data_IF_847306518762
#
_entry.id   IF_847306518762
#
_cell.length_a   1.000
_cell.length_b   1.000
_cell.length_c   1.000
_cell.angle_alpha   90.00
_cell.angle_beta   90.00
_cell.angle_gamma   90.00
#
_symmetry.space_group_name_H-M   'P 1'
#
loop_
_entity.id
_entity.type
_entity.pdbx_description
1 polymer ?
#
# COMPACT_ATOMS: atom_id res chain seq x y z
N UNK A 1 69.03 -46.27 -49.34
CA UNK A 1 68.88 -45.27 -48.72
C UNK A 1 67.41 -44.77 -49.57
N UNK A 2 66.09 -45.06 -48.83
CA UNK A 2 65.08 -44.19 -49.93
C UNK A 2 64.33 -44.41 -48.67
N UNK A 3 63.53 -43.68 -47.71
CA UNK A 3 62.91 -43.75 -46.69
C UNK A 3 61.71 -42.87 -47.45
N UNK A 4 60.57 -43.75 -47.32
CA UNK A 4 58.83 -43.18 -47.68
C UNK A 4 58.54 -42.97 -46.48
N UNK A 5 58.38 -41.71 -46.20
CA UNK A 5 57.67 -41.31 -44.68
C UNK A 5 56.22 -40.58 -45.42
N UNK A 6 55.34 -41.67 -44.81
CA UNK A 6 54.06 -41.62 -44.74
C UNK A 6 53.15 -40.27 -44.31
N UNK A 7 52.81 -39.24 -45.43
CA UNK A 7 51.67 -38.03 -44.73
C UNK A 7 50.57 -38.52 -44.37
N UNK A 8 50.06 -38.57 -43.47
CA UNK A 8 48.54 -39.29 -42.68
C UNK A 8 48.11 -38.03 -42.47
N UNK A 9 47.49 -37.06 -43.15
CA UNK A 9 46.48 -35.94 -43.36
C UNK A 9 45.07 -36.62 -42.40
N UNK A 10 45.21 -36.36 -41.38
CA UNK A 10 44.03 -36.41 -40.67
C UNK A 10 43.36 -35.15 -40.82
N UNK A 11 42.59 -35.16 -41.07
CA UNK A 11 41.37 -33.94 -41.51
C UNK A 11 40.56 -34.00 -40.18
N UNK A 12 40.59 -32.68 -39.56
CA UNK A 12 39.81 -32.20 -38.66
C UNK A 12 38.95 -32.03 -38.61
N UNK A 13 37.66 -32.32 -38.87
CA UNK A 13 35.82 -32.15 -39.22
C UNK A 13 35.70 -31.09 -37.95
N UNK A 14 35.62 -30.22 -37.88
CA UNK A 14 34.93 -29.52 -36.32
C UNK A 14 33.89 -29.46 -36.74
N UNK A 15 32.73 -29.78 -36.22
CA UNK A 15 31.07 -29.98 -36.04
C UNK A 15 31.02 -28.83 -35.27
N UNK A 16 30.60 -27.70 -36.03
CA UNK A 16 30.11 -26.87 -35.32
C UNK A 16 28.69 -27.04 -34.82
N UNK A 17 28.48 -27.49 -33.68
CA UNK A 17 27.08 -27.66 -33.22
C UNK A 17 26.49 -25.91 -33.72
N UNK A 18 25.22 -26.06 -33.98
CA UNK A 18 24.68 -24.85 -34.31
C UNK A 18 23.93 -24.47 -32.63
N UNK A 19 23.73 -23.76 -31.51
CA UNK A 19 23.05 -23.68 -30.98
C UNK A 19 21.88 -22.75 -31.33
N UNK A 20 21.06 -23.47 -32.32
CA UNK A 20 20.06 -22.21 -32.49
C UNK A 20 19.26 -21.90 -31.08
N UNK A 21 19.43 -20.54 -31.13
CA UNK A 21 19.25 -19.38 -30.08
C UNK A 21 17.49 -19.69 -29.95
N UNK A 22 16.93 -20.22 -29.21
CA UNK A 22 15.75 -20.02 -29.30
C UNK A 22 14.82 -18.97 -29.48
N UNK A 23 14.18 -18.98 -30.60
CA UNK A 23 13.27 -17.87 -30.84
C UNK A 23 12.47 -16.80 -29.50
N UNK A 24 12.92 -15.60 -29.94
CA UNK A 24 12.46 -15.03 -29.10
C UNK A 24 10.64 -14.70 -29.47
N UNK A 25 10.20 -15.04 -28.88
CA UNK A 25 8.38 -15.22 -29.29
C UNK A 25 8.58 -13.33 -29.46
N UNK A 26 8.03 -13.18 -30.69
CA UNK A 26 7.15 -11.14 -30.78
C UNK A 26 7.17 -10.56 -29.87
N UNK A 27 7.19 -9.59 -29.91
CA UNK A 27 7.29 -8.73 -28.47
C UNK A 27 5.16 -8.66 -28.35
N UNK A 28 4.85 -8.77 -27.40
CA UNK A 28 3.33 -8.81 -27.08
C UNK A 28 2.81 -7.14 -27.34
N UNK A 29 2.24 -7.29 -28.24
CA UNK A 29 1.73 -5.33 -28.57
C UNK A 29 0.48 -5.46 -27.62
N UNK A 30 -0.29 -6.51 -27.61
CA UNK A 30 -2.09 -5.96 -26.71
C UNK A 30 -1.95 -6.80 -25.55
N UNK A 31 -2.64 -6.36 -24.13
CA UNK A 31 -2.80 -6.66 -23.05
C UNK A 31 -3.65 -7.88 -23.04
N UNK A 32 -4.15 -8.00 -24.30
CA UNK A 32 -5.29 -9.42 -24.85
C UNK A 32 -4.40 -10.26 -25.29
N UNK A 33 -3.22 -10.34 -25.45
CA UNK A 33 -2.48 -11.33 -25.92
C UNK A 33 -1.88 -11.99 -24.58
N UNK A 34 -1.40 -10.91 -23.48
CA UNK A 34 -1.06 -12.00 -22.31
C UNK A 34 -2.05 -12.85 -21.63
N UNK A 35 -3.24 -12.47 -21.82
CA UNK A 35 -4.45 -12.90 -20.97
C UNK A 35 -4.49 -13.94 -21.68
N UNK A 36 -5.00 -14.35 -23.04
CA UNK A 36 -4.84 -15.12 -23.16
C UNK A 36 -4.23 -16.63 -23.48
N UNK A 37 -3.06 -16.39 -23.62
CA UNK A 37 -1.90 -17.38 -23.35
C UNK A 37 -1.88 -18.02 -21.99
N UNK A 38 -2.31 -16.50 -20.87
CA UNK A 38 -1.72 -16.94 -19.39
C UNK A 38 -3.14 -17.54 -18.81
N UNK A 39 -4.41 -17.74 -19.37
CA UNK A 39 -5.39 -18.75 -19.34
C UNK A 39 -5.64 -19.94 -19.40
N UNK A 40 -4.62 -20.50 -20.50
CA UNK A 40 -4.40 -21.89 -20.70
C UNK A 40 -2.88 -22.20 -20.09
N UNK A 41 -1.78 -21.22 -19.86
CA UNK A 41 -0.59 -21.84 -19.24
C UNK A 41 -0.94 -21.50 -17.65
N UNK A 42 -1.30 -21.04 -17.20
CA UNK A 42 -1.37 -20.23 -15.81
C UNK A 42 -2.70 -20.29 -14.92
N UNK A 43 -3.54 -20.67 -15.45
CA UNK A 43 -4.77 -20.24 -14.59
C UNK A 43 -5.14 -19.52 -12.98
N UNK A 44 -4.54 -20.13 -12.46
CA UNK A 44 -3.83 -19.28 -11.11
C UNK A 44 -3.43 -18.48 -10.72
N UNK A 45 -2.60 -18.04 -11.69
CA UNK A 45 -2.17 -16.58 -11.85
C UNK A 45 -2.97 -15.66 -12.07
N UNK A 46 -3.75 -15.43 -13.52
CA UNK A 46 -5.11 -14.95 -14.21
C UNK A 46 -6.02 -14.88 -12.97
N UNK A 47 -6.59 -15.99 -12.23
CA UNK A 47 -7.62 -15.69 -11.05
C UNK A 47 -7.18 -15.29 -10.17
N UNK A 48 -6.10 -15.02 -9.61
CA UNK A 48 -5.20 -14.02 -8.75
C UNK A 48 -5.49 -12.60 -9.23
N UNK A 49 -4.67 -12.08 -10.56
CA UNK A 49 -5.02 -11.24 -10.87
C UNK A 49 -6.25 -10.58 -10.54
N UNK A 50 -6.93 -11.21 -11.59
CA UNK A 50 -8.55 -10.93 -11.93
C UNK A 50 -9.19 -11.18 -10.38
N UNK A 51 -8.84 -11.38 -9.07
CA UNK A 51 -9.49 -10.94 -8.20
C UNK A 51 -8.88 -9.74 -7.52
N UNK A 52 -7.96 -8.71 -7.90
CA UNK A 52 -6.80 -7.72 -7.41
C UNK A 52 -7.96 -6.24 -7.48
N UNK A 53 -7.59 -5.17 -6.82
CA UNK A 53 -8.09 -4.20 -7.41
C UNK A 53 -7.35 -3.62 -8.82
N UNK A 54 -6.44 -3.92 -9.15
CA UNK A 54 -5.35 -3.97 -9.96
C UNK A 54 -6.18 -4.26 -11.46
N UNK A 55 -7.03 -5.46 -11.54
CA UNK A 55 -7.90 -5.68 -12.60
C UNK A 55 -9.12 -5.03 -12.57
N UNK A 56 -9.95 -4.34 -10.99
CA UNK A 56 -10.77 -4.45 -11.32
C UNK A 56 -10.89 -2.71 -11.65
N UNK A 57 -9.80 -2.10 -11.76
CA UNK A 57 -9.68 -0.74 -12.17
C UNK A 57 -9.03 -0.92 -13.86
N UNK A 58 -8.64 -2.04 -13.97
CA UNK A 58 -7.89 -2.10 -15.45
C UNK A 58 -6.51 -1.70 -15.80
N UNK A 59 -5.61 -1.60 -14.52
CA UNK A 59 -4.09 -2.01 -14.26
C UNK A 59 -3.67 -3.34 -15.56
N UNK A 60 -3.13 -3.49 -16.65
CA UNK A 60 -2.44 -4.49 -17.48
C UNK A 60 -1.81 -5.00 -16.59
N UNK A 61 -1.17 -6.25 -17.27
CA UNK A 61 -0.51 -6.92 -17.02
C UNK A 61 0.95 -6.02 -17.33
N UNK A 62 1.04 -5.73 -18.52
CA UNK A 62 1.77 -4.91 -19.28
C UNK A 62 2.63 -3.60 -18.63
N UNK A 63 1.80 -3.51 -17.32
CA UNK A 63 2.06 -1.96 -16.72
C UNK A 63 2.85 -2.46 -16.00
N UNK A 64 3.18 -3.28 -14.79
CA UNK A 64 4.01 -4.18 -14.17
C UNK A 64 5.16 -4.76 -15.04
N UNK A 65 5.08 -4.87 -15.88
CA UNK A 65 5.80 -6.42 -16.60
C UNK A 65 6.25 -5.82 -17.78
N UNK A 66 6.01 -4.87 -19.07
CA UNK A 66 6.36 -4.41 -19.81
C UNK A 66 5.82 -5.38 -21.05
N UNK A 67 6.36 -5.17 -22.14
CA UNK A 67 5.51 -6.23 -23.29
C UNK A 67 6.31 -6.70 -23.53
N UNK A 68 7.96 -7.00 -23.34
CA UNK A 68 8.47 -7.66 -23.94
C UNK A 68 8.91 -9.24 -23.71
N UNK A 69 8.50 -10.39 -23.93
CA UNK A 69 8.29 -11.56 -23.20
C UNK A 69 9.70 -12.29 -22.57
N UNK A 70 10.53 -12.19 -22.06
CA UNK A 70 11.87 -12.43 -21.95
C UNK A 70 11.89 -12.55 -19.75
N UNK A 71 12.87 -13.01 -19.43
CA UNK A 71 13.39 -12.91 -18.03
C UNK A 71 13.61 -11.51 -17.47
N UNK A 72 13.54 -10.14 -18.32
CA UNK A 72 13.46 -9.03 -17.62
C UNK A 72 12.54 -8.32 -17.53
N UNK A 73 10.97 -9.34 -17.62
CA UNK A 73 9.69 -8.79 -17.16
C UNK A 73 9.57 -9.38 -15.66
N UNK A 74 10.20 -9.87 -15.15
CA UNK A 74 10.01 -10.30 -13.68
C UNK A 74 10.70 -9.46 -13.56
N UNK A 75 12.10 -9.12 -13.70
CA UNK A 75 12.75 -8.01 -13.31
C UNK A 75 12.17 -6.60 -12.43
N UNK A 76 11.90 -6.43 -14.08
CA UNK A 76 10.99 -5.22 -14.17
C UNK A 76 9.93 -4.98 -13.08
N UNK A 77 8.85 -5.99 -13.13
CA UNK A 77 7.62 -5.69 -12.08
C UNK A 77 8.23 -5.66 -10.25
N UNK A 78 9.60 -5.93 -10.35
CA UNK A 78 10.13 -6.28 -8.62
C UNK A 78 10.60 -5.26 -8.34
N UNK A 79 11.05 -4.01 -8.97
CA UNK A 79 11.53 -2.94 -8.77
C UNK A 79 10.68 -1.89 -8.40
N UNK A 80 10.37 -0.73 -7.29
CA UNK A 80 9.90 -0.04 -6.47
C UNK A 80 9.30 1.16 -7.72
N UNK A 81 10.23 1.26 -8.65
CA UNK A 81 9.27 2.22 -9.84
C UNK A 81 8.17 1.54 -11.11
N UNK A 82 8.32 0.32 -11.18
CA UNK A 82 6.69 -0.40 -11.38
C UNK A 82 5.40 -0.06 -10.54
N UNK A 83 5.70 0.78 -9.28
CA UNK A 83 4.56 0.75 -7.95
C UNK A 83 4.35 2.74 -8.01
N UNK A 84 5.71 3.51 -8.26
CA UNK A 84 5.66 4.56 -7.81
C UNK A 84 4.39 5.42 -8.99
N UNK A 85 4.20 5.31 -10.31
CA UNK A 85 3.75 5.92 -11.03
C UNK A 85 2.25 6.31 -10.43
N UNK A 86 1.84 5.04 -9.79
CA UNK A 86 -0.02 5.48 -9.74
C UNK A 86 0.19 5.09 -8.08
N UNK A 87 1.25 4.77 -7.31
CA UNK A 87 1.19 4.55 -5.83
C UNK A 87 2.20 5.66 -5.04
N UNK A 88 1.99 6.96 -5.18
CA UNK A 88 2.76 8.08 -5.04
C UNK A 88 2.56 8.33 -3.20
N UNK A 89 1.41 8.33 -2.69
CA UNK A 89 1.16 8.52 -1.28
C UNK A 89 1.93 7.15 -0.28
N UNK A 90 1.46 6.09 -1.27
CA UNK A 90 2.19 4.60 -0.02
C UNK A 90 4.06 4.58 -0.42
N UNK A 91 4.60 5.50 -1.52
CA UNK A 91 5.69 5.10 -1.72
C UNK A 91 6.55 6.35 -1.14
N UNK A 92 5.75 7.34 -0.79
CA UNK A 92 6.30 8.28 0.13
C UNK A 92 6.41 7.53 1.74
N UNK A 93 5.64 7.11 2.15
CA UNK A 93 5.54 6.17 2.93
C UNK A 93 6.64 5.31 3.02
N UNK A 94 6.41 4.02 2.75
CA UNK A 94 7.91 3.57 2.02
C UNK A 94 9.16 4.05 1.67
N UNK A 95 9.29 4.98 1.06
CA UNK A 95 10.74 5.30 0.86
C UNK A 95 11.25 5.91 2.20
N UNK A 96 10.39 6.79 3.11
CA UNK A 96 10.68 6.92 4.43
C UNK A 96 11.11 6.30 5.33
N UNK A 97 10.60 4.58 5.32
CA UNK A 97 11.07 3.54 6.27
C UNK A 97 12.57 3.53 6.01
N UNK A 98 12.50 2.60 7.27
CA UNK A 98 14.01 1.56 6.98
C UNK A 98 14.55 0.73 5.74
N UNK A 99 13.00 0.11 5.42
CA UNK A 99 13.01 -1.06 4.19
C UNK A 99 13.63 0.01 2.73
N UNK A 100 12.18 1.45 2.91
CA UNK A 100 12.89 2.01 1.62
C UNK A 100 14.34 2.70 1.99
N UNK A 101 14.68 3.31 2.92
CA UNK A 101 16.13 3.51 3.40
C UNK A 101 17.27 3.20 2.53
N UNK A 102 17.01 1.45 3.29
CA UNK A 102 17.95 0.42 2.70
C UNK A 102 18.35 -0.27 1.26
N UNK A 103 16.85 -0.43 1.39
CA UNK A 103 16.17 -0.55 -0.60
C UNK A 103 17.18 0.70 -1.88
N UNK A 104 17.09 1.69 -1.01
CA UNK A 104 17.81 2.68 -1.91
C UNK A 104 19.40 2.75 -1.66
N UNK A 105 19.60 2.54 -0.77
CA UNK A 105 21.14 2.78 -0.54
C UNK A 105 21.76 1.26 -1.20
N UNK A 106 21.19 0.33 -1.27
CA UNK A 106 21.40 -1.49 -2.13
C UNK A 106 20.94 -1.26 -3.46
N UNK A 107 20.18 -0.25 -3.86
CA UNK A 107 19.62 -0.74 -5.01
C UNK A 107 20.53 -1.30 -6.35
N UNK A 108 21.90 -1.20 -6.24
CA UNK A 108 22.72 -1.52 -7.30
C UNK A 108 22.81 -3.07 -7.07
N UNK A 109 22.55 -3.73 -5.67
CA UNK A 109 22.87 -5.36 -4.98
C UNK A 109 21.82 -5.49 -5.34
N UNK A 110 20.65 -5.38 -5.36
CA UNK A 110 19.37 -6.23 -5.66
C UNK A 110 19.14 -6.90 -6.94
N UNK A 111 19.35 -8.47 -6.87
CA UNK A 111 19.40 -8.86 -7.83
C UNK A 111 17.55 -9.52 -8.13
N UNK A 112 17.34 -8.93 -8.91
CA UNK A 112 15.87 -8.44 -9.15
C UNK A 112 15.20 -9.57 -10.16
N UNK A 113 16.10 -10.73 -10.43
CA UNK A 113 16.28 -11.82 -11.70
C UNK A 113 15.84 -12.91 -10.80
N UNK A 114 16.08 -13.15 -9.38
CA UNK A 114 15.56 -14.23 -8.61
C UNK A 114 13.85 -13.94 -8.12
N UNK A 115 13.42 -14.78 -7.64
CA UNK A 115 11.95 -15.08 -7.36
C UNK A 115 11.62 -14.46 -5.96
N UNK A 116 10.21 -13.90 -5.85
CA UNK A 116 10.52 -13.34 -4.17
C UNK A 116 10.02 -14.43 -3.38
N UNK A 117 11.48 -14.67 -2.90
CA UNK A 117 11.17 -15.96 -1.85
C UNK A 117 11.72 -15.49 -0.84
N UNK A 118 12.09 -16.52 0.46
CA UNK A 118 13.05 -16.08 1.04
C UNK A 118 14.39 -16.29 1.16
N UNK A 119 15.31 -15.55 1.47
CA UNK A 119 16.92 -15.38 1.04
C UNK A 119 17.29 -14.58 0.14
N UNK A 120 16.51 -14.33 -1.00
CA UNK A 120 16.65 -13.73 -2.42
C UNK A 120 16.87 -12.18 -2.22
N UNK A 121 16.16 -11.40 -1.80
CA UNK A 121 16.45 -10.35 -1.18
C UNK A 121 16.47 -9.99 -0.09
N UNK A 122 17.89 -9.33 0.27
CA UNK A 122 18.05 -8.51 2.14
C UNK A 122 17.04 -7.43 2.08
N UNK A 123 16.82 -6.65 1.38
CA UNK A 123 15.51 -5.56 1.82
C UNK A 123 14.20 -5.41 0.98
N UNK A 124 13.04 -5.74 1.40
CA UNK A 124 11.97 -6.04 0.54
C UNK A 124 12.00 -4.52 -0.60
N UNK A 125 11.36 -4.86 -1.70
CA UNK A 125 10.58 -4.06 -2.48
C UNK A 125 9.15 -3.76 -2.20
N UNK A 126 8.79 -3.17 -3.20
CA UNK A 126 6.87 -2.78 -3.02
C UNK A 126 6.92 -4.39 -3.21
N UNK A 127 7.01 -4.93 -4.48
CA UNK A 127 6.33 -6.35 -5.04
C UNK A 127 7.40 -7.43 -3.60
N UNK A 128 8.14 -7.06 -3.47
CA UNK A 128 8.51 -7.99 -2.18
C UNK A 128 7.88 -8.30 -1.29
N UNK A 129 6.93 -7.75 -0.56
CA UNK A 129 5.77 -7.66 0.12
C UNK A 129 4.45 -7.63 -0.32
N UNK A 130 4.04 -7.25 -1.75
CA UNK A 130 2.83 -7.37 -2.09
C UNK A 130 2.56 -8.32 -2.95
N UNK A 131 3.42 -8.96 -3.34
CA UNK A 131 3.29 -9.74 -4.60
C UNK A 131 4.35 -11.15 -4.07
N UNK A 132 4.52 -11.39 -2.69
CA UNK A 132 5.40 -12.27 -2.42
C UNK A 132 4.97 -13.81 -2.65
N UNK A 133 5.85 -14.59 -2.84
CA UNK A 133 6.12 -15.72 -3.72
C UNK A 133 5.03 -16.12 -5.07
N UNK A 134 4.96 -15.22 -5.31
CA UNK A 134 4.55 -14.84 -6.90
C UNK A 134 2.97 -14.40 -6.86
N UNK A 135 2.76 -14.31 -5.54
CA UNK A 135 0.96 -13.96 -6.09
C UNK A 135 0.84 -12.35 -6.87
N UNK A 136 -0.27 -12.32 -7.35
CA UNK A 136 -0.80 -11.55 -8.60
C UNK A 136 -2.30 -10.87 -8.07
N UNK A 137 -2.46 -11.23 -7.17
CA UNK A 137 -3.79 -10.28 -5.81
C UNK A 137 -2.41 -9.37 -5.14
N UNK A 138 -2.24 -8.32 -5.48
CA UNK A 138 -1.31 -6.83 -4.96
C UNK A 138 -2.33 -6.93 -3.68
N UNK A 139 -3.38 -6.96 -3.41
CA UNK A 139 -4.49 -6.69 -2.09
C UNK A 139 -4.75 -8.12 -1.36
N UNK A 140 -4.05 -8.91 -1.37
CA UNK A 140 -4.40 -10.06 -0.54
C UNK A 140 -3.55 -9.92 0.88
N UNK A 141 -2.34 -9.29 0.97
CA UNK A 141 -1.89 -8.73 1.81
C UNK A 141 -1.85 -6.97 2.54
N UNK A 142 -2.92 -6.49 1.97
CA UNK A 142 -3.69 -5.29 2.25
C UNK A 142 -4.55 -5.27 3.64
N UNK A 143 -4.29 -4.29 4.38
CA UNK A 143 -5.75 -4.28 5.13
C UNK A 143 -6.93 -3.41 4.29
N UNK A 144 -8.19 -3.71 4.50
CA UNK A 144 -9.34 -3.46 3.45
C UNK A 144 -9.50 -1.55 4.21
N UNK A 145 -9.67 -0.93 3.10
CA UNK A 145 -9.81 0.66 3.58
C UNK A 145 -10.94 0.53 3.74
N UNK A 146 -11.50 0.43 5.04
CA UNK A 146 -12.78 0.76 5.21
C UNK A 146 -13.09 1.82 5.40
N UNK A 147 -14.00 2.71 4.83
CA UNK A 147 -14.34 3.99 5.37
C UNK A 147 -14.92 3.94 6.50
N UNK A 148 -14.77 5.11 7.03
CA UNK A 148 -15.27 5.21 8.72
C UNK A 148 -16.37 4.47 9.14
N UNK A 149 -16.50 3.17 10.30
CA UNK A 149 -17.96 3.13 10.70
C UNK A 149 -17.54 1.37 10.67
N UNK A 150 -17.58 0.29 9.68
CA UNK A 150 -17.68 -0.69 9.42
C UNK A 150 -16.84 -1.37 10.42
N UNK A 151 -16.46 -1.81 11.25
CA UNK A 151 -15.93 -2.91 12.25
C UNK A 151 -15.77 -3.94 10.93
N UNK A 152 -14.98 -4.58 10.72
CA UNK A 152 -14.50 -6.16 10.52
C UNK A 152 -15.05 -5.99 9.17
N UNK A 153 -14.23 -5.96 7.94
CA UNK A 153 -14.63 -7.59 6.94
C UNK A 153 -13.71 -8.72 8.02
N UNK A 154 -13.89 -9.81 8.24
CA UNK A 154 -12.85 -10.93 8.97
C UNK A 154 -11.88 -10.17 8.31
N UNK A 155 -10.63 -10.57 9.28
CA UNK A 155 -9.12 -10.74 8.79
C UNK A 155 -9.47 -12.35 8.57
N UNK A 156 -9.43 -12.77 7.50
CA UNK A 156 -9.43 -14.11 7.08
C UNK A 156 -7.93 -14.33 7.44
N UNK A 157 -7.74 -15.62 7.92
CA UNK A 157 -6.35 -16.34 8.27
C UNK A 157 -5.55 -15.90 7.05
N UNK A 158 -6.19 -15.96 6.01
CA UNK A 158 -5.13 -15.97 4.88
C UNK A 158 -4.39 -15.12 4.66
N UNK A 159 -5.53 -13.60 4.83
CA UNK A 159 -5.10 -11.76 4.43
C UNK A 159 -3.90 -12.01 5.74
N UNK A 160 -4.00 -12.13 6.61
CA UNK A 160 -3.09 -12.00 7.93
C UNK A 160 -1.81 -12.98 7.63
N UNK A 161 -2.06 -14.24 7.35
CA UNK A 161 -0.60 -15.18 6.73
C UNK A 161 0.09 -14.23 5.52
N UNK A 162 -0.98 -14.09 4.87
CA UNK A 162 -0.23 -13.15 3.30
C UNK A 162 0.68 -11.96 3.91
N UNK A 163 0.37 -11.14 4.88
CA UNK A 163 0.27 -10.26 5.27
C UNK A 163 2.11 -10.26 6.15
N UNK A 164 1.85 -11.48 7.41
CA UNK A 164 2.75 -11.95 7.92
C UNK A 164 4.26 -12.55 7.72
N UNK A 165 3.96 -13.31 6.20
CA UNK A 165 4.59 -14.40 5.34
C UNK A 165 5.70 -13.55 5.38
N UNK A 166 5.93 -12.50 4.57
CA UNK A 166 7.64 -11.34 3.96
C UNK A 166 8.32 -11.16 4.86
N UNK A 167 7.74 -10.49 6.05
CA UNK A 167 8.12 -10.21 7.50
C UNK A 167 9.13 -11.26 7.77
N UNK A 168 8.64 -12.85 8.42
CA UNK A 168 9.25 -13.81 8.59
C UNK A 168 10.43 -14.19 7.92
N UNK A 169 10.49 -14.27 6.66
CA UNK A 169 11.68 -14.12 5.69
C UNK A 169 12.87 -13.47 6.43
N UNK A 170 12.91 -12.34 7.37
CA UNK A 170 14.02 -11.75 7.82
C UNK A 170 14.18 -11.45 9.21
N UNK A 171 13.29 -11.65 9.84
CA UNK A 171 12.34 -11.03 10.97
C UNK A 171 11.94 -12.31 11.58
N UNK A 172 12.58 -12.03 13.06
CA UNK A 172 11.79 -13.04 14.25
C UNK A 172 10.65 -13.19 14.58
N UNK A 173 9.92 -14.50 14.45
CA UNK A 173 8.40 -14.82 14.54
C UNK A 173 7.51 -13.59 15.90
N UNK A 174 8.76 -13.83 17.07
CA UNK A 174 7.91 -12.47 18.48
C UNK A 174 7.93 -11.33 17.62
N UNK A 175 9.28 -10.63 16.90
CA UNK A 175 9.14 -9.22 16.40
C UNK A 175 7.47 -9.32 15.57
N UNK A 176 7.78 -9.96 14.58
CA UNK A 176 6.53 -9.96 13.49
C UNK A 176 4.83 -10.11 13.93
N UNK A 177 4.92 -10.85 15.04
CA UNK A 177 3.81 -10.65 15.62
C UNK A 177 3.52 -9.43 17.06
N UNK A 178 4.34 -9.04 17.28
CA UNK A 178 4.49 -8.19 17.98
C UNK A 178 3.92 -6.74 17.38
N UNK A 179 4.71 -6.64 16.01
CA UNK A 179 4.48 -5.25 15.05
C UNK A 179 2.88 -5.67 14.82
N UNK A 180 2.50 -6.64 14.15
CA UNK A 180 0.91 -6.45 14.15
C UNK A 180 0.16 -6.05 15.08
N UNK A 181 0.36 -6.52 16.17
CA UNK A 181 -0.47 -6.78 17.18
C UNK A 181 -0.64 -5.44 17.13
N UNK A 182 0.33 -4.36 17.70
CA UNK A 182 0.80 -3.04 17.99
C UNK A 182 0.49 -2.03 17.01
N UNK A 183 0.63 -2.48 15.84
CA UNK A 183 0.28 -1.43 14.47
C UNK A 183 -1.31 -1.26 14.27
N UNK A 184 -1.87 -3.09 14.82
CA UNK A 184 -3.43 -2.88 14.83
C UNK A 184 -4.18 -1.91 15.53
N UNK A 185 -3.50 -1.56 16.98
CA UNK A 185 -4.12 -0.79 18.15
C UNK A 185 -3.36 0.31 17.48
N UNK A 186 -2.39 0.89 16.98
CA UNK A 186 -1.76 2.18 16.75
C UNK A 186 -2.73 2.54 15.40
N UNK A 187 -3.40 1.97 14.81
CA UNK A 187 -4.40 2.39 13.28
C UNK A 187 -5.87 2.23 14.39
N UNK A 188 -6.19 1.76 15.45
CA UNK A 188 -7.25 2.15 15.98
C UNK A 188 -7.51 2.96 17.36
N UNK A 189 -6.28 3.68 17.29
CA UNK A 189 -5.77 4.44 17.88
C UNK A 189 -6.64 5.81 17.36
N UNK A 190 -5.91 6.04 16.04
CA UNK A 190 -6.29 6.43 15.08
C UNK A 190 -8.11 6.99 14.39
N UNK A 191 -8.40 5.85 14.54
CA UNK A 191 -9.88 5.51 14.49
C UNK A 191 -10.76 5.98 15.53
N UNK A 192 -10.14 6.28 16.72
CA UNK A 192 -10.89 6.06 18.26
C UNK A 192 -11.24 7.96 17.81
N UNK A 193 -9.92 8.38 17.69
CA UNK A 193 -9.83 10.04 17.37
C UNK A 193 -10.83 10.66 16.61
N UNK A 194 -10.77 10.49 15.28
CA UNK A 194 -11.85 10.08 14.05
C UNK A 194 -13.50 9.86 14.67
N UNK A 195 -13.78 9.11 15.53
CA UNK A 195 -15.25 8.55 16.21
C UNK A 195 -15.53 9.88 16.98
N UNK A 196 -14.40 10.38 17.59
CA UNK A 196 -14.53 11.31 18.92
C UNK A 196 -14.77 12.23 18.43
N UNK A 197 -14.08 12.78 17.20
CA UNK A 197 -14.47 14.06 15.96
C UNK A 197 -15.42 13.78 15.63
N UNK A 198 -15.77 13.09 15.00
CA UNK A 198 -17.54 12.48 14.53
C UNK A 198 -18.30 13.03 15.02
N UNK A 199 -18.61 12.52 16.58
CA UNK A 199 -19.44 12.62 17.60
C UNK A 199 -19.48 14.21 18.05
N UNK A 200 -18.28 14.92 18.61
CA UNK A 200 -18.30 16.34 18.81
C UNK A 200 -18.87 17.11 17.45
N UNK A 201 -18.83 17.01 15.84
CA UNK A 201 -18.97 17.66 15.27
C UNK A 201 -20.67 16.87 14.81
N UNK A 202 -21.38 15.86 15.21
CA UNK A 202 -22.50 15.97 15.43
C UNK A 202 -23.65 17.03 14.90
N UNK A 203 -23.48 18.39 16.08
CA UNK A 203 -24.04 19.39 16.26
C UNK A 203 -23.84 20.55 15.61
N UNK A 204 -22.57 20.43 14.96
CA UNK A 204 -21.79 20.99 13.58
C UNK A 204 -22.61 21.15 12.26
N UNK A 205 -23.27 21.80 11.67
CA UNK A 205 -23.65 21.67 10.33
C UNK A 205 -22.78 22.80 9.55
N UNK A 206 -21.86 22.70 9.82
CA UNK A 206 -20.76 23.52 8.59
C UNK A 206 -19.98 23.27 7.83
N UNK A 207 -19.10 24.18 6.47
CA UNK A 207 -18.41 23.28 5.90
C UNK A 207 -16.88 23.13 6.50
N UNK A 208 -16.93 24.44 7.48
CA UNK A 208 -15.40 23.63 8.10
C UNK A 208 -15.28 22.61 9.04
N UNK A 209 -16.44 22.11 9.31
CA UNK A 209 -15.97 20.89 10.35
C UNK A 209 -16.28 19.77 8.97
N UNK A 210 -17.14 19.71 8.50
CA UNK A 210 -16.75 18.47 7.26
C UNK A 210 -15.82 18.98 6.55
N UNK A 211 -14.99 19.75 6.30
CA UNK A 211 -13.84 19.81 5.94
C UNK A 211 -12.71 18.75 6.89
N UNK A 212 -12.97 19.25 7.41
CA UNK A 212 -11.94 18.75 9.19
C UNK A 212 -11.62 17.62 9.29
N UNK A 213 -13.21 17.14 9.11
CA UNK A 213 -13.01 14.88 9.16
C UNK A 213 -12.77 14.39 8.17
N UNK A 214 -12.87 14.96 6.74
CA UNK A 214 -12.60 14.69 5.74
C UNK A 214 -11.05 14.74 5.42
N UNK A 215 -10.40 15.50 5.91
CA UNK A 215 -9.05 15.61 5.78
C UNK A 215 -8.78 14.19 6.92
N UNK A 216 -9.02 14.37 8.08
CA UNK A 216 -8.78 13.56 9.63
C UNK A 216 -8.93 11.96 8.59
N UNK A 217 -10.27 11.92 8.09
CA UNK A 217 -10.21 10.60 7.12
C UNK A 217 -9.35 10.19 6.13
N UNK A 218 -9.12 10.93 5.06
CA UNK A 218 -8.25 10.95 4.23
C UNK A 218 -6.62 10.93 4.18
N UNK A 219 -6.57 12.07 5.21
CA UNK A 219 -5.34 11.75 5.30
C UNK A 219 -4.45 11.55 6.23
N UNK A 220 -4.71 12.13 7.58
CA UNK A 220 -4.50 11.75 8.37
C UNK A 220 -4.36 10.48 8.87
N UNK A 221 -5.53 10.17 8.91
CA UNK A 221 -5.86 8.15 9.54
C UNK A 221 -5.25 7.06 8.58
N UNK A 222 -5.22 8.09 6.62
CA UNK A 222 -4.56 7.16 6.01
C UNK A 222 -2.69 7.20 6.19
N UNK A 223 -2.39 8.08 6.57
CA UNK A 223 -1.12 8.38 7.20
C UNK A 223 -0.55 7.28 8.68
N UNK A 224 -1.80 7.50 9.38
CA UNK A 224 -1.20 6.61 10.30
C UNK A 224 -1.73 4.78 9.43
N UNK A 225 -2.08 4.42 8.78
CA UNK A 225 -2.66 3.25 8.16
C UNK A 225 -1.30 3.15 7.71
N UNK A 226 -0.54 3.60 6.34
CA UNK A 226 0.88 3.75 5.49
C UNK A 226 2.19 3.76 6.29
N UNK A 227 2.10 4.69 7.28
CA UNK A 227 2.98 4.34 8.95
C UNK A 227 3.06 3.48 9.44
N UNK A 228 2.03 2.97 9.96
CA UNK A 228 2.18 1.47 10.44
C UNK A 228 2.09 0.21 9.47
N UNK A 229 1.82 0.48 8.05
CA UNK A 229 2.47 -0.90 6.87
C UNK A 229 3.74 -0.84 6.95
N UNK A 230 3.93 0.21 5.97
CA UNK A 230 5.03 0.42 6.02
C UNK A 230 6.57 0.77 7.21
N UNK A 231 6.12 1.17 8.19
CA UNK A 231 6.95 0.81 9.51
C UNK A 231 8.06 2.37 9.32
N UNK A 232 6.80 3.42 8.93
CA UNK A 232 7.34 4.73 8.46
C UNK A 232 6.98 5.91 9.60
N UNK A 233 7.89 5.87 10.53
CA UNK A 233 7.92 7.00 12.19
C UNK A 233 7.28 8.35 11.09
N UNK A 234 7.73 9.00 10.49
CA UNK A 234 7.22 10.23 10.19
C UNK A 234 6.32 10.24 9.56
N UNK A 235 5.54 9.20 9.13
CA UNK A 235 3.96 9.23 8.61
C UNK A 235 3.57 9.14 9.97
N UNK A 236 3.57 7.54 10.32
CA UNK A 236 2.74 7.83 11.84
C UNK A 236 2.86 8.75 12.86
N UNK A 237 4.05 9.40 13.28
CA UNK A 237 4.08 10.21 14.12
C UNK A 237 4.03 11.91 13.87
N UNK A 238 4.35 12.18 12.65
CA UNK A 238 4.40 13.22 12.38
C UNK A 238 3.23 13.93 11.47
N UNK A 239 3.01 13.22 10.87
CA UNK A 239 1.49 13.13 9.90
C UNK A 239 0.00 12.37 10.05
N UNK A 240 0.52 11.85 10.87
CA UNK A 240 -0.62 10.88 11.13
C UNK A 240 -1.57 11.36 12.77
N UNK A 241 -0.63 10.66 13.61
CA UNK A 241 -1.34 11.03 15.30
C UNK A 241 -2.00 12.47 15.51
N UNK A 242 -0.82 13.10 15.70
CA UNK A 242 -0.52 14.76 15.94
C UNK A 242 -1.30 15.22 15.30
N UNK A 243 -1.62 15.04 13.81
CA UNK A 243 -2.31 15.63 12.68
C UNK A 243 -3.87 15.64 13.32
N UNK A 244 -4.19 14.27 13.46
CA UNK A 244 -5.65 13.68 13.98
C UNK A 244 -6.13 14.63 15.23
N UNK A 245 -4.84 14.29 16.25
CA UNK A 245 -5.01 14.97 17.41
C UNK A 245 -5.35 17.02 17.38
N UNK A 246 -4.68 17.33 16.25
CA UNK A 246 -4.63 18.95 16.05
C UNK A 246 -6.65 19.23 15.37
N UNK A 247 -6.84 18.35 14.37
CA UNK A 247 -8.43 18.61 13.75
C UNK A 247 -9.07 17.94 14.96
N UNK A 248 -8.78 17.03 15.87
CA UNK A 248 -10.15 17.12 16.91
C UNK A 248 -9.88 17.88 17.66
N UNK A 249 -9.03 18.55 18.39
CA UNK A 249 -8.87 19.82 18.98
C UNK A 249 -9.93 21.18 18.21
N UNK A 250 -9.45 21.19 16.72
CA UNK A 250 -10.47 22.31 16.38
C UNK A 250 -11.69 22.23 16.18
N UNK A 251 -12.22 20.50 16.05
CA UNK A 251 -13.76 20.31 15.66
C UNK A 251 -14.23 20.30 17.10
N UNK A 252 -13.64 20.00 18.63
CA UNK A 252 -14.17 20.54 20.04
C UNK A 252 -14.27 21.64 20.00
N UNK A 253 -13.14 22.40 19.21
CA UNK A 253 -13.77 23.79 20.11
C UNK A 253 -14.46 24.42 19.60
N UNK A 254 -14.70 24.20 17.72
CA UNK A 254 -15.88 24.92 17.18
C UNK A 254 -17.48 24.52 17.40
N UNK A 255 -17.65 22.93 18.11
CA UNK A 255 -18.33 22.74 18.88
C UNK A 255 -18.56 23.79 20.16
N UNK A 256 -17.43 23.17 20.91
CA UNK A 256 -17.61 24.36 22.58
C UNK A 256 -18.26 25.67 22.35
N UNK A 257 -17.88 26.63 21.46
CA UNK A 257 -18.02 27.98 20.89
C UNK A 257 -19.45 28.32 20.49
N UNK A 258 -20.33 26.54 19.99
CA UNK A 258 -21.35 26.71 19.59
C UNK A 258 -22.36 26.81 20.56
N UNK A 259 -22.04 25.43 21.71
CA UNK A 259 -22.43 25.98 22.85
C UNK A 259 -22.68 26.98 23.60
N UNK A 260 -21.67 27.61 23.76
CA UNK A 260 -20.92 28.77 24.61
C UNK A 260 -22.01 29.99 24.06
N UNK A 261 -22.14 30.06 22.30
CA UNK A 261 -23.60 31.50 21.90
C UNK A 261 -24.56 30.83 22.03
N UNK A 262 -24.92 29.44 21.98
CA UNK A 262 -26.18 28.85 22.19
C UNK A 262 -27.10 29.16 24.10
N UNK A 263 -25.87 28.96 24.98
CA UNK A 263 -26.37 29.34 26.43
C UNK A 263 -26.45 31.10 26.94
N UNK A 264 -25.60 31.61 25.91
CA UNK A 264 -25.67 33.45 25.87
C UNK A 264 -26.93 33.43 24.93
N UNK A 265 -27.24 33.07 24.40
CA UNK A 265 -28.65 33.50 23.20
C UNK A 265 -29.93 33.48 24.23
N UNK A 266 -29.77 32.15 24.95
CA UNK A 266 -30.74 32.07 25.60
C UNK A 266 -30.98 32.88 26.91
N UNK A 267 -29.83 33.78 28.18
CA UNK A 267 -29.82 34.08 28.73
C UNK A 267 -30.01 35.87 28.28
N UNK A 268 -30.10 36.25 27.64
CA UNK A 268 -30.75 37.83 26.99
C UNK A 268 -32.36 37.85 26.59
N UNK A 269 -33.05 37.30 26.94
CA UNK A 269 -34.70 37.16 26.90
C UNK A 269 -35.39 38.22 27.60
N UNK A 270 -35.16 39.81 27.56
CA UNK A 270 -35.85 40.42 28.49
C UNK A 270 -37.34 39.94 29.39
N UNK A 271 -36.60 40.11 30.30
CA UNK A 271 -37.62 39.87 31.49
C UNK A 271 -38.85 41.04 30.95
N UNK A 272 -40.03 41.42 30.98
CA UNK A 272 -40.86 42.49 30.83
C UNK A 272 -41.14 42.70 32.02
N UNK A 273 -40.20 44.09 32.09
CA UNK A 273 -40.86 45.18 33.42
C UNK A 273 -41.93 45.33 33.52
N UNK A 274 -42.40 44.82 34.65
CA UNK A 274 -43.60 45.37 35.23
C UNK A 274 -43.67 46.81 35.74
N UNK A 275 -43.74 47.20 34.85
CA UNK A 275 -44.24 48.82 35.08
C UNK A 275 -45.40 49.08 34.65
N UNK A 276 -46.43 49.75 35.95
CA UNK A 276 -47.77 50.43 35.57
C UNK A 276 -49.12 50.10 36.13
N UNK A 277 -49.51 49.94 36.63
CA UNK A 277 -50.51 50.22 38.03
C UNK A 277 -50.62 51.02 38.99
N UNK A 278 -50.19 52.24 38.45
CA UNK A 278 -50.67 53.30 39.40
C UNK A 278 -52.02 53.20 39.70
N UNK A 279 -52.68 52.63 40.58
CA UNK A 279 -54.18 52.81 41.57
C UNK A 279 -54.26 54.43 41.39
N UNK A 280 -54.98 54.78 41.09
CA UNK A 280 -55.95 56.61 41.54
C UNK A 280 -57.13 56.03 42.35
N UNK A 281 -57.19 56.80 43.45
CA UNK A 281 -58.31 57.03 44.56
C UNK A 281 -57.54 55.43 45.23
#
# INVERSE_FOLDING_TARGET
MRIIVGMLWLGLVLIVSHVEAADALPPFSAEGDCLSCHRERDVALVAAWEKSRHAQVGVACSACHGTEHQGAMAARSRRNDACTGCHQRESGSYTLSKHGVIATLEAERLDLTQPLKEGNQRTPTCAYCHLHAGEHDAGAGILPLVSMGRVSAPDDAARAEARAAPCRDCHSPRFVDTWFVTGDRMVEIGRMKVREATRAAAQLDDQESRNILHRMTNDHLRNVRLGVGHQSPDEQWWHGHPALDGDLLRIKSLAGDLLMRSQHGASSSPTPSREGQRHFK
#
